data_IF_244581924913
#
_entry.id   IF_244581924913
#
_cell.length_a   1.000
_cell.length_b   1.000
_cell.length_c   1.000
_cell.angle_alpha   90.00
_cell.angle_beta   90.00
_cell.angle_gamma   90.00
#
_symmetry.space_group_name_H-M   'P 1'
#
loop_
_entity.id
_entity.type
_entity.pdbx_description
1 polymer ?
#
# COMPACT_ATOMS: atom_id res chain seq x y z
N UNK A 1 43.08 -34.09 40.40
CA UNK A 1 41.66 -33.68 40.45
C UNK A 1 41.29 -32.05 39.69
N UNK A 2 42.64 -31.76 38.65
CA UNK A 2 42.39 -30.95 37.60
C UNK A 2 41.56 -30.81 36.25
N UNK A 3 41.38 -31.93 35.91
CA UNK A 3 40.36 -32.39 34.76
C UNK A 3 39.48 -32.51 34.94
N UNK A 4 38.62 -33.15 36.12
CA UNK A 4 37.05 -32.62 36.28
C UNK A 4 36.61 -31.78 36.19
N UNK A 5 37.43 -30.45 36.79
CA UNK A 5 36.48 -29.08 36.69
C UNK A 5 36.90 -28.32 35.07
N UNK A 6 37.50 -28.85 34.31
CA UNK A 6 37.52 -28.75 33.03
C UNK A 6 36.10 -28.90 32.14
N UNK A 7 35.63 -30.58 32.71
CA UNK A 7 34.94 -31.05 32.07
C UNK A 7 33.41 -30.12 32.43
N UNK A 8 33.88 -29.98 33.54
CA UNK A 8 32.13 -29.28 34.20
C UNK A 8 31.81 -27.88 33.87
N UNK A 9 32.92 -27.60 32.97
CA UNK A 9 33.24 -25.80 33.00
C UNK A 9 32.41 -25.89 31.32
N UNK A 10 33.08 -27.06 30.73
CA UNK A 10 32.57 -27.39 29.33
C UNK A 10 31.28 -27.68 28.85
N UNK A 11 30.53 -28.83 30.33
CA UNK A 11 29.37 -28.98 29.68
C UNK A 11 28.27 -27.41 30.07
N UNK A 12 28.56 -26.24 31.11
CA UNK A 12 27.95 -25.11 31.37
C UNK A 12 27.70 -24.49 29.86
N UNK A 13 28.67 -24.45 29.56
CA UNK A 13 29.04 -23.55 28.04
C UNK A 13 27.84 -23.97 27.11
N UNK A 14 27.31 -25.29 27.13
CA UNK A 14 26.62 -25.58 26.07
C UNK A 14 24.76 -25.46 26.65
N UNK A 15 24.61 -25.05 27.43
CA UNK A 15 23.29 -25.30 28.30
C UNK A 15 23.37 -23.42 27.94
N UNK A 16 24.12 -22.54 27.55
CA UNK A 16 23.64 -21.33 26.84
C UNK A 16 23.07 -20.53 26.29
N UNK A 17 22.78 -21.61 25.19
CA UNK A 17 22.06 -20.93 24.18
C UNK A 17 20.82 -21.68 24.33
N UNK A 18 19.98 -20.94 24.81
CA UNK A 18 18.46 -21.16 25.19
C UNK A 18 18.03 -20.63 23.69
N UNK A 19 17.01 -21.53 23.35
CA UNK A 19 16.11 -20.87 22.01
C UNK A 19 15.41 -19.62 22.23
N UNK A 20 15.34 -18.83 22.61
CA UNK A 20 14.68 -17.11 23.56
C UNK A 20 15.71 -16.36 22.67
N UNK A 21 16.86 -16.77 22.12
CA UNK A 21 17.89 -16.37 22.06
C UNK A 21 17.57 -15.71 20.51
N UNK A 22 17.48 -16.96 19.70
CA UNK A 22 17.54 -17.37 18.44
C UNK A 22 15.78 -16.63 18.25
N UNK A 23 14.87 -17.21 18.96
CA UNK A 23 13.63 -16.53 18.93
C UNK A 23 13.10 -15.21 19.49
N UNK A 24 14.11 -14.15 18.75
CA UNK A 24 13.80 -12.65 18.74
C UNK A 24 12.32 -12.15 18.08
N UNK A 25 11.19 -12.27 18.57
CA UNK A 25 10.05 -11.44 17.51
C UNK A 25 10.89 -10.15 17.29
N UNK A 26 10.63 -9.54 16.15
CA UNK A 26 11.48 -8.49 15.77
C UNK A 26 10.99 -6.95 16.74
N UNK A 27 11.79 -6.52 18.12
CA UNK A 27 11.69 -5.38 18.32
C UNK A 27 11.46 -4.20 17.78
N UNK A 28 10.13 -3.93 17.16
CA UNK A 28 9.78 -2.95 16.06
C UNK A 28 9.29 -3.33 14.76
N UNK A 29 8.50 -4.93 14.68
CA UNK A 29 7.98 -5.29 13.48
C UNK A 29 7.01 -5.68 14.01
N UNK A 30 5.38 -4.85 13.79
CA UNK A 30 4.50 -5.47 13.81
C UNK A 30 4.03 -7.00 13.41
N UNK A 31 4.49 -8.13 14.36
CA UNK A 31 3.67 -9.49 14.20
C UNK A 31 2.32 -9.31 13.45
N UNK A 32 2.58 -10.15 12.33
CA UNK A 32 1.54 -10.14 11.20
C UNK A 32 -0.01 -10.92 11.98
N UNK A 33 0.24 -11.13 13.15
CA UNK A 33 -0.38 -12.35 13.33
C UNK A 33 -2.05 -11.86 14.80
N UNK A 34 -0.95 -10.74 15.78
CA UNK A 34 -1.53 -10.06 16.23
C UNK A 34 -1.72 -8.60 16.18
N UNK A 35 -1.48 -8.00 15.32
CA UNK A 35 -1.70 -6.46 15.32
C UNK A 35 -3.45 -5.88 15.25
N UNK A 36 -4.12 -6.31 14.69
CA UNK A 36 -5.70 -6.50 14.30
C UNK A 36 -6.65 -6.82 15.43
N UNK A 37 -6.12 -6.39 16.58
CA UNK A 37 -6.60 -6.57 17.96
C UNK A 37 -7.92 -6.19 18.89
N UNK A 38 -7.70 -4.28 18.29
CA UNK A 38 -8.65 -3.31 18.58
C UNK A 38 -9.04 -2.48 17.34
N UNK A 39 -9.69 -1.54 17.85
CA UNK A 39 -10.47 -0.17 17.13
C UNK A 39 -8.84 0.49 16.42
N UNK A 40 -8.18 0.83 17.35
CA UNK A 40 -7.07 1.53 17.13
C UNK A 40 -6.09 1.03 16.73
N UNK A 41 -5.91 0.11 16.60
CA UNK A 41 -4.82 -0.83 15.23
C UNK A 41 -5.57 -1.09 14.22
N UNK A 42 -6.92 -0.84 14.30
CA UNK A 42 -6.69 -1.33 12.82
C UNK A 42 -6.86 0.21 12.25
N UNK A 43 -7.36 1.57 13.27
CA UNK A 43 -7.20 2.87 12.74
C UNK A 43 -5.50 2.96 12.36
N UNK A 44 -4.19 2.25 13.20
CA UNK A 44 -2.77 2.83 13.01
C UNK A 44 -3.10 1.82 11.74
N UNK A 45 -3.06 0.98 11.35
CA UNK A 45 -3.47 -0.07 10.23
C UNK A 45 -3.46 0.98 8.79
N UNK A 46 -4.31 1.74 8.95
CA UNK A 46 -5.36 2.55 7.74
C UNK A 46 -4.30 3.60 8.07
N UNK A 47 -3.84 4.17 8.50
CA UNK A 47 -3.21 5.55 8.66
C UNK A 47 -2.23 5.74 7.18
N UNK A 48 -1.28 4.57 6.71
CA UNK A 48 -0.24 4.86 5.81
C UNK A 48 -1.35 5.06 4.59
N UNK A 49 -2.40 4.87 4.62
CA UNK A 49 -3.55 5.49 3.05
C UNK A 49 -3.49 6.01 2.66
N UNK A 50 -2.86 6.97 4.18
CA UNK A 50 -3.25 9.15 3.71
C UNK A 50 -2.08 9.38 3.38
N UNK A 51 -0.75 9.02 3.21
CA UNK A 51 0.47 9.56 3.25
C UNK A 51 1.17 8.74 2.46
N UNK A 52 1.91 7.47 2.92
CA UNK A 52 3.17 6.50 2.63
C UNK A 52 2.76 5.97 0.93
N UNK A 53 1.07 5.29 0.87
CA UNK A 53 0.56 4.86 -0.30
C UNK A 53 0.45 5.99 -1.27
N UNK A 54 0.66 7.57 -1.19
CA UNK A 54 0.61 8.40 -2.06
C UNK A 54 2.04 8.91 -2.48
N UNK A 55 2.94 8.97 -1.53
CA UNK A 55 4.27 9.59 -1.24
C UNK A 55 4.81 9.45 -2.82
N UNK A 56 5.15 8.33 -3.30
CA UNK A 56 5.89 8.45 -5.11
C UNK A 56 4.81 9.36 -5.96
N UNK A 57 3.90 9.13 -5.68
CA UNK A 57 3.41 10.54 -7.18
C UNK A 57 3.41 11.81 -6.09
N UNK A 58 3.05 12.21 -5.13
CA UNK A 58 2.84 13.27 -4.84
C UNK A 58 4.71 14.10 -4.02
N UNK A 59 6.16 13.05 -4.27
CA UNK A 59 7.25 13.81 -4.17
C UNK A 59 7.43 14.40 -5.55
N UNK A 60 7.25 14.05 -6.38
CA UNK A 60 7.33 14.71 -7.81
C UNK A 60 6.14 15.11 -8.76
N UNK A 61 5.63 13.79 -9.19
CA UNK A 61 4.95 13.87 -10.52
C UNK A 61 3.55 14.38 -10.59
N UNK A 62 2.92 14.88 -9.13
CA UNK A 62 1.70 15.34 -8.87
C UNK A 62 2.01 16.59 -9.76
N UNK A 63 2.99 17.77 -9.64
CA UNK A 63 3.53 19.21 -10.07
C UNK A 63 3.54 18.88 -11.46
N UNK A 64 3.97 18.10 -12.50
CA UNK A 64 4.12 18.34 -13.72
C UNK A 64 2.51 17.69 -14.49
N UNK A 65 2.32 16.53 -13.79
CA UNK A 65 0.91 16.10 -14.21
C UNK A 65 -0.48 16.35 -14.13
N UNK A 66 -0.69 17.25 -12.87
CA UNK A 66 -1.50 17.81 -12.05
C UNK A 66 -1.84 19.11 -12.38
N UNK A 67 -0.76 20.07 -12.53
CA UNK A 67 -1.04 21.55 -13.04
C UNK A 67 -0.18 21.93 -13.81
N UNK A 68 1.16 21.47 -14.49
CA UNK A 68 1.81 22.39 -15.43
C UNK A 68 0.97 21.28 -16.89
N UNK A 69 0.20 20.14 -16.85
CA UNK A 69 0.16 19.71 -18.34
C UNK A 69 -1.47 20.55 -18.37
N UNK A 70 -1.65 21.46 -17.21
CA UNK A 70 -3.01 22.36 -17.64
C UNK A 70 -2.50 23.39 -17.81
N UNK A 71 -1.86 23.61 -17.87
CA UNK A 71 -0.93 25.04 -18.05
C UNK A 71 -0.92 26.17 -17.21
N UNK A 72 -1.27 25.64 -15.66
CA UNK A 72 -1.26 26.41 -14.74
C UNK A 72 0.26 27.15 -14.52
N UNK A 73 1.00 26.59 -14.61
CA UNK A 73 2.65 26.39 -14.61
C UNK A 73 3.04 26.49 -15.68
N UNK A 74 4.32 27.27 -16.10
CA UNK A 74 5.36 27.29 -17.01
C UNK A 74 7.20 27.18 -16.24
N UNK A 75 7.73 26.32 -16.90
CA UNK A 75 9.36 26.51 -16.82
C UNK A 75 9.93 26.10 -17.72
N UNK A 76 10.66 26.99 -18.40
CA UNK A 76 11.23 26.68 -19.80
C UNK A 76 12.16 25.09 -19.39
N UNK A 77 12.83 24.84 -18.21
CA UNK A 77 13.62 23.57 -17.52
C UNK A 77 12.87 22.61 -16.35
N UNK A 78 12.16 23.19 -16.21
CA UNK A 78 11.32 21.84 -15.56
C UNK A 78 9.87 21.45 -15.64
N UNK A 79 10.24 20.69 -16.58
CA UNK A 79 9.35 19.19 -16.99
C UNK A 79 8.16 20.20 -18.10
N UNK A 80 8.36 21.27 -18.99
CA UNK A 80 7.87 21.69 -20.38
C UNK A 80 7.27 21.04 -21.43
N UNK A 81 7.64 19.44 -21.17
CA UNK A 81 7.41 18.76 -22.49
C UNK A 81 5.65 18.55 -21.54
N UNK A 82 5.53 18.78 -20.35
CA UNK A 82 3.96 18.14 -20.04
C UNK A 82 3.07 19.73 -20.74
N UNK A 83 3.57 20.34 -20.45
CA UNK A 83 2.72 21.98 -21.31
C UNK A 83 3.08 21.87 -22.59
N UNK A 84 4.16 21.52 -23.51
CA UNK A 84 4.22 21.04 -24.52
C UNK A 84 3.72 20.28 -25.44
N UNK A 85 2.91 19.10 -24.29
CA UNK A 85 2.55 17.71 -25.32
C UNK A 85 3.49 17.16 -26.13
N UNK A 86 4.84 16.92 -25.22
CA UNK A 86 5.89 16.33 -26.09
C UNK A 86 6.58 15.29 -24.75
N UNK A 87 5.62 14.72 -23.97
CA UNK A 87 6.04 13.87 -22.99
C UNK A 87 6.78 12.67 -24.24
N UNK A 88 7.69 11.92 -23.23
CA UNK A 88 8.10 10.66 -24.10
C UNK A 88 7.77 9.50 -22.83
N UNK A 89 7.80 8.40 -23.66
CA UNK A 89 7.48 7.00 -22.64
C UNK A 89 8.74 7.09 -21.80
N UNK A 90 9.87 7.58 -22.18
CA UNK A 90 11.63 7.31 -20.70
C UNK A 90 10.94 8.59 -19.49
N UNK A 91 10.32 9.13 -19.30
CA UNK A 91 10.07 10.52 -18.65
C UNK A 91 9.56 9.74 -17.03
N UNK A 92 10.71 9.67 -16.27
CA UNK A 92 10.55 9.67 -14.82
C UNK A 92 9.12 9.53 -14.31
N UNK A 93 8.75 11.17 -14.44
CA UNK A 93 7.07 11.63 -14.05
C UNK A 93 5.73 10.45 -14.16
N UNK A 94 6.13 9.37 -15.46
CA UNK A 94 5.14 8.51 -15.63
C UNK A 94 5.50 7.42 -14.79
N UNK A 95 6.40 7.14 -15.07
CA UNK A 95 6.78 5.67 -14.23
C UNK A 95 7.03 5.67 -12.33
N UNK A 96 7.18 7.28 -11.95
CA UNK A 96 6.62 7.68 -10.93
C UNK A 96 5.30 8.09 -10.05
N UNK A 97 4.39 8.34 -11.25
CA UNK A 97 2.80 8.17 -10.93
C UNK A 97 2.28 7.22 -10.88
N UNK A 98 2.52 5.93 -12.16
CA UNK A 98 2.36 4.92 -12.29
C UNK A 98 2.43 3.94 -10.94
N UNK A 99 3.58 4.06 -10.18
CA UNK A 99 4.09 3.48 -8.81
C UNK A 99 3.46 4.19 -7.75
N UNK A 100 3.38 5.55 -7.98
CA UNK A 100 2.62 5.56 -6.66
C UNK A 100 1.11 5.62 -6.76
N UNK A 101 0.95 4.95 -8.03
CA UNK A 101 -1.15 4.86 -8.14
C UNK A 101 -0.97 3.34 -7.59
N UNK A 102 -0.51 2.45 -8.44
CA UNK A 102 0.04 0.84 -8.06
C UNK A 102 0.02 1.03 -6.26
N UNK A 103 1.07 1.36 -6.07
CA UNK A 103 1.33 1.89 -4.64
C UNK A 103 0.38 1.95 -3.82
N UNK A 104 -0.84 2.49 -3.75
CA UNK A 104 -1.94 2.76 -3.23
C UNK A 104 -3.04 2.07 -3.46
N UNK A 105 -3.20 1.39 -4.59
CA UNK A 105 -4.08 0.41 -5.58
C UNK A 105 -3.41 -1.29 -3.93
N UNK A 106 -1.66 -1.55 -4.06
CA UNK A 106 -1.91 -2.47 -3.74
C UNK A 106 -1.92 -2.65 -2.00
N UNK A 107 -1.51 -1.49 -1.36
CA UNK A 107 -2.06 -0.92 0.04
C UNK A 107 -3.48 -0.79 0.21
N UNK A 108 -4.47 -0.65 -0.01
CA UNK A 108 -5.62 -0.59 -0.29
C UNK A 108 -5.91 -2.09 -0.29
N UNK A 109 -5.61 -2.98 -1.01
CA UNK A 109 -6.07 -4.37 -0.96
C UNK A 109 -5.21 -5.31 0.09
N UNK A 110 -4.06 -4.68 0.80
CA UNK A 110 -3.33 -5.80 1.73
C UNK A 110 -4.66 -4.98 2.86
N UNK A 111 -4.90 -3.66 3.24
CA UNK A 111 -5.64 -3.55 4.45
C UNK A 111 -7.49 -3.92 4.42
N UNK A 112 -7.64 -4.36 3.06
CA UNK A 112 -9.13 -4.77 3.14
C UNK A 112 -8.65 -6.73 3.15
N UNK A 113 -7.90 -7.09 2.88
CA UNK A 113 -7.51 -8.60 2.82
C UNK A 113 -7.13 -8.89 3.90
N UNK A 114 -6.11 -7.66 5.13
CA UNK A 114 -6.31 -8.06 6.19
C UNK A 114 -7.17 -7.40 7.61
N UNK A 115 -8.15 -6.66 6.91
CA UNK A 115 -9.63 -6.72 7.81
C UNK A 115 -10.14 -7.99 7.48
N UNK A 116 -10.21 -8.82 6.57
CA UNK A 116 -11.00 -10.12 6.68
C UNK A 116 -10.33 -11.41 7.35
N UNK A 117 -9.06 -11.03 6.95
CA UNK A 117 -8.47 -12.30 7.36
C UNK A 117 -7.54 -12.29 8.65
N UNK A 118 -7.11 -10.94 9.59
CA UNK A 118 -6.68 -11.34 10.62
C UNK A 118 -6.91 -10.19 11.50
N UNK A 119 -8.44 -10.01 11.82
CA UNK A 119 -8.99 -9.36 12.67
C UNK A 119 -9.75 -10.20 13.45
N UNK A 120 -9.12 -9.77 15.06
CA UNK A 120 -9.92 -10.85 16.03
C UNK A 120 -11.25 -10.21 16.66
N UNK A 121 -12.08 -11.09 17.54
CA UNK A 121 -13.34 -10.42 18.26
C UNK A 121 -13.07 -9.19 18.86
N UNK A 122 -11.95 -8.63 18.87
CA UNK A 122 -12.06 -7.06 20.11
C UNK A 122 -12.16 -6.20 19.15
N UNK A 123 -12.17 -6.51 17.58
CA UNK A 123 -12.62 -5.41 16.84
C UNK A 123 -13.73 -5.45 16.45
N UNK A 124 -14.47 -4.10 16.28
CA UNK A 124 -15.59 -3.65 16.22
C UNK A 124 -16.40 -4.22 14.51
N UNK A 125 -17.57 -4.38 14.59
CA UNK A 125 -18.13 -4.10 13.31
C UNK A 125 -17.42 -3.15 11.85
N UNK A 126 -17.89 -1.71 12.92
CA UNK A 126 -18.27 -0.54 12.80
C UNK A 126 -16.42 -0.13 12.25
N UNK A 127 -15.56 -0.56 13.01
CA UNK A 127 -14.33 -0.52 12.20
C UNK A 127 -13.75 -0.96 11.50
N UNK A 128 -14.17 -2.10 11.18
CA UNK A 128 -14.23 -3.12 10.44
C UNK A 128 -14.40 -2.60 8.67
N UNK A 129 -16.03 -2.18 8.74
CA UNK A 129 -16.92 -1.47 8.00
C UNK A 129 -15.71 0.05 7.50
N UNK A 130 -15.62 1.04 8.35
CA UNK A 130 -14.75 2.19 8.07
C UNK A 130 -13.67 1.62 7.85
N UNK A 131 -12.69 0.74 8.08
CA UNK A 131 -11.35 0.64 7.26
C UNK A 131 -11.62 0.31 6.12
N UNK A 132 -12.52 -0.55 5.62
CA UNK A 132 -12.49 -1.58 4.32
C UNK A 132 -13.14 -0.01 3.26
N UNK A 133 -14.14 0.62 4.14
CA UNK A 133 -14.42 2.08 3.13
C UNK A 133 -13.09 3.00 2.86
N UNK A 134 -12.39 3.25 3.51
CA UNK A 134 -11.39 4.28 3.72
C UNK A 134 -10.28 3.63 2.42
N UNK A 135 -10.38 1.75 2.65
CA UNK A 135 -9.48 1.23 1.29
C UNK A 135 -9.78 1.59 0.02
N UNK A 136 -11.01 1.68 0.04
CA UNK A 136 -12.04 1.40 -1.29
C UNK A 136 -11.90 2.50 -1.66
N UNK A 137 -12.23 3.85 -0.87
CA UNK A 137 -12.16 5.12 -1.60
C UNK A 137 -10.83 5.88 -1.88
N UNK A 138 -9.47 4.93 -1.14
CA UNK A 138 -8.66 5.27 -1.63
C UNK A 138 -7.88 4.61 -2.73
N UNK A 139 -8.55 3.63 -3.10
CA UNK A 139 -8.21 2.88 -3.95
C UNK A 139 -9.01 3.23 -5.50
N UNK A 140 -10.10 3.87 -5.32
CA UNK A 140 -10.75 4.36 -6.48
C UNK A 140 -10.60 5.52 -6.46
N UNK A 141 -9.80 6.71 -5.90
CA UNK A 141 -9.70 8.02 -6.29
C UNK A 141 -7.98 7.42 -7.21
N UNK A 142 -6.91 6.49 -6.52
CA UNK A 142 -5.97 6.25 -7.51
C UNK A 142 -6.44 5.68 -8.77
N UNK A 143 -7.37 4.79 -8.84
CA UNK A 143 -7.98 4.38 -10.58
C UNK A 143 -8.30 5.71 -11.35
N UNK A 144 -9.39 6.71 -10.69
CA UNK A 144 -10.02 7.76 -11.39
C UNK A 144 -8.81 8.85 -11.51
N UNK A 145 -7.72 8.99 -10.89
CA UNK A 145 -6.39 9.88 -11.24
C UNK A 145 -5.73 9.09 -12.73
N UNK A 146 -5.64 7.39 -12.26
CA UNK A 146 -5.00 6.58 -13.93
C UNK A 146 -6.01 6.77 -14.96
N UNK A 147 -7.10 6.99 -14.60
CA UNK A 147 -8.52 7.12 -15.79
C UNK A 147 -7.99 8.32 -16.94
N UNK A 148 -7.99 9.27 -15.90
CA UNK A 148 -7.75 10.30 -16.45
C UNK A 148 -6.34 10.50 -17.46
N UNK A 149 -5.51 9.80 -17.10
CA UNK A 149 -4.33 9.84 -17.45
C UNK A 149 -3.92 9.21 -18.25
N UNK A 150 -4.00 8.16 -18.49
CA UNK A 150 -3.60 6.92 -19.51
C UNK A 150 -4.90 6.66 -19.76
N UNK A 151 -5.90 6.21 -19.33
CA UNK A 151 -7.18 5.72 -19.78
C UNK A 151 -7.41 4.37 -19.54
N UNK A 152 -7.32 3.55 -20.12
CA UNK A 152 -7.34 2.26 -19.94
C UNK A 152 -5.99 1.46 -18.66
N UNK A 153 -6.23 0.99 -18.10
CA UNK A 153 -5.08 0.32 -16.77
C UNK A 153 -5.48 -1.42 -16.40
N UNK A 154 -4.55 -1.04 -15.64
CA UNK A 154 -4.96 -2.90 -15.09
C UNK A 154 -6.14 -3.17 -13.61
N UNK A 155 -6.74 -3.63 -13.78
CA UNK A 155 -7.74 -3.76 -12.26
C UNK A 155 -7.10 -4.98 -11.93
N UNK A 156 -6.79 -4.36 -10.38
CA UNK A 156 -6.09 -5.45 -9.37
C UNK A 156 -6.67 -5.19 -8.01
N UNK A 157 -7.47 -6.16 -7.88
CA UNK A 157 -8.14 -6.37 -6.44
C UNK A 157 -7.53 -7.83 -5.67
N UNK A 158 -6.52 -8.54 -6.22
CA UNK A 158 -5.84 -9.44 -5.40
C UNK A 158 -4.52 -9.01 -5.91
N UNK A 159 -3.95 -9.10 -4.57
CA UNK A 159 -2.47 -8.46 -5.05
C UNK A 159 -1.52 -10.11 -5.16
N UNK A 160 -1.94 -10.86 -4.73
CA UNK A 160 -1.17 -12.16 -5.05
C UNK A 160 -1.33 -12.79 -6.31
N UNK A 161 -2.30 -12.55 -7.21
CA UNK A 161 -2.51 -12.98 -8.71
C UNK A 161 -1.71 -12.02 -9.55
N UNK A 162 -0.98 -10.44 -8.88
CA UNK A 162 0.04 -9.76 -10.06
C UNK A 162 1.32 -10.34 -9.34
N UNK A 163 1.83 -10.59 -8.32
CA UNK A 163 2.88 -12.00 -7.72
C UNK A 163 3.03 -12.76 -8.96
N UNK A 164 1.91 -14.04 -8.33
CA UNK A 164 1.93 -14.85 -9.36
C UNK A 164 2.13 -14.78 -11.15
N UNK A 165 1.60 -13.87 -11.44
CA UNK A 165 1.39 -13.54 -12.63
C UNK A 165 1.14 -12.04 -12.86
N UNK A 166 2.65 -11.47 -13.24
CA UNK A 166 2.54 -9.74 -13.38
C UNK A 166 2.28 -9.44 -14.82
N UNK A 167 1.64 -10.66 -15.81
CA UNK A 167 1.57 -10.15 -17.17
C UNK A 167 0.25 -9.91 -17.27
N UNK A 168 -0.25 -8.78 -17.10
CA UNK A 168 -1.99 -8.99 -17.08
C UNK A 168 -2.63 -8.00 -18.20
N UNK A 169 -3.64 -7.85 -18.53
CA UNK A 169 -4.35 -7.60 -19.65
C UNK A 169 -4.09 -5.87 -18.92
N UNK A 170 -4.71 -4.79 -20.07
CA UNK A 170 -5.60 -3.28 -19.46
C UNK A 170 -6.72 -4.11 -19.97
N UNK A 171 -7.89 -3.02 -18.87
CA UNK A 171 -9.11 -2.94 -18.92
C UNK A 171 -9.43 -2.24 -19.59
N UNK A 172 -10.54 -1.81 -20.47
CA UNK A 172 -11.39 -0.75 -20.68
C UNK A 172 -11.93 0.62 -19.92
N UNK A 173 -11.36 1.54 -20.10
CA UNK A 173 -12.33 2.90 -19.52
C UNK A 173 -13.45 2.97 -18.92
N UNK A 174 -14.41 1.73 -19.46
CA UNK A 174 -16.16 1.65 -18.98
C UNK A 174 -15.60 0.56 -17.68
N UNK A 175 -14.87 -0.08 -18.09
CA UNK A 175 -14.30 -1.37 -16.95
C UNK A 175 -13.76 -0.51 -15.73
N UNK A 176 -13.13 0.18 -16.16
CA UNK A 176 -12.39 1.15 -14.60
C UNK A 176 -12.90 1.95 -14.04
N UNK A 177 -14.32 2.63 -15.03
CA UNK A 177 -15.01 3.18 -14.59
C UNK A 177 -16.12 2.48 -13.50
N UNK A 178 -16.40 1.58 -14.05
CA UNK A 178 -17.53 0.76 -13.16
C UNK A 178 -16.73 0.22 -12.07
N UNK A 179 -15.59 0.01 -11.74
CA UNK A 179 -14.63 -0.75 -10.23
C UNK A 179 -14.36 0.51 -9.76
N UNK A 180 -14.33 2.10 -10.00
CA UNK A 180 -14.14 3.01 -9.46
C UNK A 180 -15.95 3.20 -8.91
N UNK A 181 -16.98 3.22 -9.29
CA UNK A 181 -17.98 3.56 -8.69
C UNK A 181 -18.54 2.00 -8.12
N UNK A 182 -18.27 0.83 -8.33
CA UNK A 182 -18.41 -0.10 -7.29
C UNK A 182 -17.28 -0.08 -5.79
N UNK A 183 -16.14 0.98 -6.10
CA UNK A 183 -15.73 0.96 -4.88
C UNK A 183 -16.14 1.94 -4.20
N UNK A 184 -16.83 3.38 -4.53
CA UNK A 184 -17.68 3.84 -4.01
C UNK A 184 -19.35 4.05 -3.70
N UNK A 185 -19.42 2.67 -3.28
CA UNK A 185 -21.15 3.22 -2.95
C UNK A 185 -21.60 4.19 -2.04
N UNK A 186 -22.43 4.76 -2.36
CA UNK A 186 -23.01 5.54 -1.71
C UNK A 186 -23.32 5.35 -0.15
N UNK A 187 -23.49 4.12 0.22
CA UNK A 187 -23.34 4.21 1.57
C UNK A 187 -22.05 4.58 2.40
N UNK A 188 -21.08 4.71 1.91
CA UNK A 188 -20.19 5.56 2.26
C UNK A 188 -19.81 6.92 3.03
N UNK A 189 -21.12 7.40 2.72
CA UNK A 189 -21.47 8.97 2.87
C UNK A 189 -22.06 9.10 4.43
N UNK A 190 -21.98 8.04 4.93
CA UNK A 190 -22.51 7.71 6.60
C UNK A 190 -21.47 7.89 7.11
N UNK A 191 -19.94 8.11 7.09
CA UNK A 191 -18.55 7.87 8.04
C UNK A 191 -19.34 9.86 8.39
N UNK A 192 -19.56 9.13 9.75
CA UNK A 192 -19.73 10.29 10.43
C UNK A 192 -19.83 10.27 11.64
#
# INVERSE_FOLDING_TARGET
>A
MKGNLLIILATLLLTACSDSFLDRVPEGSYVDATFYTSDEALEAATAPLYNRAWFDYNQRSIVPIGSARANDIYSPWNYPQFVTFQVTALDENLSGAWSGFYSVVTMANSVIKAVETQTTEGVSEEAKVKAIAEARLMRACSYFYMLRLWGPVIIIEDNQAVVDNPVLPLHREEDVFQFIIYCCPMKLFKLK
#
